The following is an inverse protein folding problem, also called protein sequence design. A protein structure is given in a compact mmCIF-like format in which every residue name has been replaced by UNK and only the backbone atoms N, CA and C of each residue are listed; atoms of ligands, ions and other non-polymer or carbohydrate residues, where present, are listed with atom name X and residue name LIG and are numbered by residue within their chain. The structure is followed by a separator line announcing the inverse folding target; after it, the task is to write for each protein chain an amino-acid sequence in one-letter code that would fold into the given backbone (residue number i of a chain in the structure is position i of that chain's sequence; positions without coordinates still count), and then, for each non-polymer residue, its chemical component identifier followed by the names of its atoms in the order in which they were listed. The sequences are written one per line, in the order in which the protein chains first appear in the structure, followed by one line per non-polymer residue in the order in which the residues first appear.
data_IF_954224031296
#
_entry.id   IF_954224031296
#
_cell.length_a   1.000
_cell.length_b   1.000
_cell.length_c   1.000
_cell.angle_alpha   90.00
_cell.angle_beta   90.00
_cell.angle_gamma   90.00
#
_symmetry.space_group_name_H-M   'P 1'
#
loop_
_entity.id
_entity.type
_entity.pdbx_description
1 polymer ?
#
# COMPACT_ATOMS: atom_id res chain seq x y z
N UNK A 1 -18.55 -0.74 5.13
CA UNK A 1 -17.71 -0.29 3.72
C UNK A 1 -18.06 -1.16 2.88
N UNK A 2 -18.55 -0.28 2.13
CA UNK A 2 -19.06 -1.79 0.61
C UNK A 2 -17.67 -1.77 -0.07
N UNK A 3 -17.52 -2.48 -1.12
CA UNK A 3 -16.22 -2.43 -2.20
C UNK A 3 -16.11 -1.54 -2.80
N UNK A 4 -16.97 -0.62 -3.11
CA UNK A 4 -16.91 0.47 -4.09
C UNK A 4 -16.53 1.36 -3.45
N UNK A 5 -17.11 1.38 -1.98
CA UNK A 5 -16.82 2.84 -1.47
C UNK A 5 -15.37 3.01 -0.61
N UNK A 6 -14.72 1.28 -0.72
CA UNK A 6 -13.38 0.66 -0.39
C UNK A 6 -12.28 1.36 -1.32
N UNK A 7 -12.78 1.07 -2.72
CA UNK A 7 -12.19 1.17 -3.92
C UNK A 7 -11.93 2.90 -4.04
N UNK A 8 -12.87 3.68 -4.35
CA UNK A 8 -12.69 5.06 -4.18
C UNK A 8 -11.77 5.33 -3.25
N UNK A 9 -11.78 5.12 -2.12
CA UNK A 9 -10.81 5.36 -1.05
C UNK A 9 -9.36 5.01 -1.06
N UNK A 10 -9.27 3.71 -1.81
CA UNK A 10 -8.05 3.64 -2.71
C UNK A 10 -7.54 4.20 -3.31
N UNK A 11 -8.62 4.83 -4.57
CA UNK A 11 -8.12 5.68 -5.38
C UNK A 11 -7.90 7.38 -4.99
N UNK A 12 -7.82 7.51 -4.25
CA UNK A 12 -7.86 9.03 -3.25
C UNK A 12 -6.37 9.23 -3.01
N UNK A 13 -6.23 7.87 -2.04
CA UNK A 13 -4.73 7.49 -1.60
C UNK A 13 -3.95 7.88 -2.63
N UNK A 14 -4.11 7.12 -3.98
CA UNK A 14 -3.45 6.92 -5.19
C UNK A 14 -2.98 8.55 -5.59
N UNK A 15 -4.00 9.10 -5.54
CA UNK A 15 -3.98 10.49 -6.34
C UNK A 15 -3.19 11.26 -5.70
N UNK A 16 -2.78 11.19 -4.47
CA UNK A 16 -2.41 12.09 -3.36
C UNK A 16 -0.64 11.31 -3.16
N UNK A 17 -0.65 10.08 -3.30
CA UNK A 17 0.53 9.67 -3.45
C UNK A 17 1.01 10.31 -4.95
N UNK A 18 0.42 10.41 -6.13
CA UNK A 18 0.77 10.53 -7.03
C UNK A 18 1.35 11.94 -7.52
N UNK A 19 0.50 12.87 -6.73
CA UNK A 19 0.73 14.18 -6.90
C UNK A 19 1.80 14.78 -5.84
N UNK A 20 2.06 13.98 -4.33
CA UNK A 20 3.30 14.01 -3.32
C UNK A 20 5.12 13.42 -4.22
N UNK A 21 4.69 12.22 -5.14
CA UNK A 21 5.85 12.33 -5.67
C UNK A 21 6.07 13.15 -7.31
N UNK A 22 5.01 13.58 -7.79
CA UNK A 22 5.41 14.59 -9.10
C UNK A 22 5.49 15.98 -8.42
N UNK A 23 5.34 16.85 -7.14
CA UNK A 23 5.98 17.27 -6.49
C UNK A 23 7.24 17.60 -6.05
N UNK A 24 7.75 16.36 -5.87
CA UNK A 24 9.13 15.30 -4.77
C UNK A 24 9.96 16.05 -5.94
N UNK A 25 9.74 15.09 -7.33
CA UNK A 25 10.46 15.61 -8.13
C UNK A 25 10.97 16.56 -8.88
N UNK A 26 9.76 18.14 -8.22
CA UNK A 26 10.42 19.30 -8.80
C UNK A 26 10.94 20.33 -7.76
N UNK A 27 10.33 20.08 -6.32
CA UNK A 27 10.39 21.11 -5.87
C UNK A 27 11.14 20.87 -4.41
N UNK A 28 10.53 19.47 -3.57
CA UNK A 28 10.74 19.04 -2.46
C UNK A 28 10.88 17.72 -2.23
N UNK A 29 12.47 17.33 -1.88
CA UNK A 29 12.68 16.18 -1.46
C UNK A 29 13.04 16.18 -0.25
N UNK A 30 12.77 15.85 1.04
CA UNK A 30 12.90 15.50 2.07
C UNK A 30 12.34 13.89 2.54
N UNK A 31 12.73 13.43 3.46
CA UNK A 31 12.24 12.03 4.02
C UNK A 31 10.85 12.15 4.83
N UNK A 32 10.61 13.71 4.79
CA UNK A 32 9.20 13.79 5.32
C UNK A 32 8.16 13.14 4.40
N UNK A 33 8.43 13.48 3.10
CA UNK A 33 7.45 13.43 2.00
C UNK A 33 7.61 11.59 1.71
N UNK A 34 8.69 11.35 1.63
CA UNK A 34 8.57 10.06 1.22
C UNK A 34 7.90 9.10 2.29
N UNK A 35 7.90 9.22 3.66
CA UNK A 35 6.95 8.67 4.63
C UNK A 35 5.85 9.09 4.49
N UNK A 36 5.27 10.29 4.05
CA UNK A 36 3.92 10.09 3.87
C UNK A 36 3.92 9.70 2.43
N UNK A 37 4.47 9.37 1.31
CA UNK A 37 4.22 8.88 0.27
C UNK A 37 3.78 7.19 0.87
N UNK A 38 4.93 6.88 1.75
CA UNK A 38 4.91 5.28 2.28
C UNK A 38 3.50 5.05 3.15
N UNK A 39 2.66 6.00 3.68
CA UNK A 39 1.65 6.02 4.33
C UNK A 39 0.07 5.72 3.23
N UNK A 40 0.81 6.86 2.78
CA UNK A 40 -0.15 6.40 1.55
C UNK A 40 -0.69 5.04 0.95
N UNK A 41 0.64 4.75 0.60
CA UNK A 41 0.80 3.36 -0.16
C UNK A 41 0.28 2.25 0.73
N UNK A 42 0.20 1.96 1.94
CA UNK A 42 -0.32 1.49 2.98
C UNK A 42 -1.53 1.62 2.85
N UNK A 43 -2.56 2.87 3.52
CA UNK A 43 -3.69 2.75 2.96
C UNK A 43 -4.16 2.64 1.54
N UNK A 44 -3.67 2.73 0.89
CA UNK A 44 -4.01 2.49 -0.62
C UNK A 44 -4.20 0.95 -0.64
N UNK A 45 -3.55 0.18 -0.31
CA UNK A 45 -3.47 -1.21 -0.25
C UNK A 45 -4.16 -1.85 0.48
N UNK A 46 -4.54 -0.83 1.88
CA UNK A 46 -5.19 -1.54 2.92
C UNK A 46 -6.55 -1.18 2.67
N UNK A 47 -6.85 -0.47 1.76
CA UNK A 47 -8.47 -0.18 1.34
C UNK A 47 -9.09 -1.08 0.17
N UNK A 48 -7.97 -1.83 -0.39
CA UNK A 48 -8.02 -2.85 -1.86
C UNK A 48 -8.27 -4.13 -0.80
N UNK A 49 -7.84 -4.15 0.16
CA UNK A 49 -7.70 -5.33 0.61
C UNK A 49 -9.04 -5.59 1.66
N UNK A 50 -9.14 -3.90 2.13
CA UNK A 50 -11.10 -4.39 3.03
C UNK A 50 -12.21 -4.14 1.61
N UNK A 51 -11.96 -3.44 0.61
CA UNK A 51 -12.59 -4.50 -0.89
C UNK A 51 -12.73 -5.70 -0.99
N UNK A 52 -11.59 -6.36 -1.11
CA UNK A 52 -11.93 -7.43 -1.45
C UNK A 52 -12.33 -8.43 -0.21
N UNK A 53 -12.26 -8.18 1.02
CA UNK A 53 -12.45 -9.19 2.27
C UNK A 53 -14.46 -8.45 2.10
N UNK A 54 -14.72 -7.28 1.99
CA UNK A 54 -16.31 -7.07 1.77
C UNK A 54 -16.87 -7.33 0.55
N UNK A 55 -16.17 -7.35 -0.58
CA UNK A 55 -16.57 -8.85 -1.77
C UNK A 55 -16.91 -10.17 -1.18
N UNK A 56 -15.98 -11.04 -0.16
CA UNK A 56 -16.19 -12.63 0.33
C UNK A 56 -17.12 -12.31 1.37
N UNK A 57 -17.34 -10.95 2.22
CA UNK A 57 -18.36 -11.31 2.92
C UNK A 57 -19.99 -11.16 2.45
N UNK A 58 -20.01 -10.49 1.24
CA UNK A 58 -21.01 -10.56 0.97
C UNK A 58 -21.42 -11.47 -0.47
N UNK A 59 -20.65 -12.62 -0.54
CA UNK A 59 -20.62 -13.77 -1.05
C UNK A 59 -21.10 -14.92 0.59
N UNK A 60 -20.49 -14.15 1.56
CA UNK A 60 -20.91 -15.84 2.56
C UNK A 60 -20.12 -16.24 3.27
N UNK A 61 -18.73 -15.37 2.35
CA UNK A 61 -17.38 -16.44 2.76
C UNK A 61 -16.93 -16.06 3.90
N UNK A 62 -17.16 -14.95 4.81
CA UNK A 62 -16.68 -14.17 6.00
C UNK A 62 -17.30 -13.76 6.53
N UNK A 63 -17.69 -13.65 8.06
CA UNK A 63 -19.03 -13.33 8.79
C UNK A 63 -18.80 -11.43 9.01
N UNK A 64 -17.31 -10.74 8.96
CA UNK A 64 -17.12 -9.56 8.94
C UNK A 64 -15.97 -9.38 8.85
N UNK A 65 -15.41 -7.99 7.69
CA UNK A 65 -14.12 -7.85 7.47
C UNK A 65 -13.15 -6.96 8.68
N UNK A 66 -12.15 -7.25 8.90
CA UNK A 66 -11.37 -7.38 10.01
C UNK A 66 -11.34 -6.00 10.40
N UNK A 67 -10.89 -4.98 11.30
CA UNK A 67 -10.35 -3.92 11.24
C UNK A 67 -8.35 -4.07 11.57
N UNK A 68 -8.19 -4.94 12.24
CA UNK A 68 -6.76 -4.74 12.40
C UNK A 68 -6.14 -5.35 11.01
N UNK A 69 -5.11 -4.40 10.92
CA UNK A 69 -4.15 -5.14 9.56
C UNK A 69 -3.33 -6.28 9.73
N UNK A 70 -3.15 -6.87 10.73
CA UNK A 70 -3.23 -8.33 10.45
C UNK A 70 -3.84 -9.23 9.98
N UNK A 71 -5.06 -9.11 11.14
CA UNK A 71 -6.09 -9.79 10.83
C UNK A 71 -6.70 -9.85 9.31
N UNK A 72 -6.53 -8.27 8.73
CA UNK A 72 -7.02 -8.44 7.12
C UNK A 72 -6.04 -9.37 6.34
N UNK A 73 -4.65 -9.55 6.75
CA UNK A 73 -3.77 -9.94 6.05
C UNK A 73 -3.84 -11.52 5.93
N UNK A 74 -4.31 -12.11 7.16
CA UNK A 74 -4.85 -13.28 7.58
C UNK A 74 -5.87 -13.98 6.72
N UNK A 75 -7.06 -13.44 6.61
CA UNK A 75 -8.00 -13.92 6.38
C UNK A 75 -7.55 -13.01 4.45
N UNK A 76 -7.43 -12.47 4.24
CA UNK A 76 -7.13 -11.87 2.51
C UNK A 76 -6.08 -12.89 2.25
N UNK A 77 -5.35 -13.77 3.18
CA UNK A 77 -3.83 -15.00 2.80
C UNK A 77 -5.04 -16.45 2.91
N UNK A 78 -6.03 -16.31 3.47
CA UNK A 78 -6.92 -17.41 3.98
C UNK A 78 -7.55 -17.68 2.74
N UNK A 79 -8.32 -16.56 2.61
CA UNK A 79 -9.59 -16.79 1.22
C UNK A 79 -9.21 -16.70 -0.19
N UNK A 80 -7.60 -16.03 -0.61
CA UNK A 80 -7.66 -15.77 -1.81
C UNK A 80 -6.04 -16.60 -2.27
N UNK A 81 -5.83 -18.04 -1.25
CA UNK A 81 -4.17 -18.36 -1.54
C UNK A 81 -3.93 -18.81 -2.92
N UNK A 82 -4.47 -18.90 -3.79
CA UNK A 82 -4.52 -19.17 -5.05
C UNK A 82 -3.80 -17.79 -5.93
N UNK A 83 -4.73 -16.63 -5.42
CA UNK A 83 -4.08 -15.63 -6.20
C UNK A 83 -2.86 -15.13 -5.78
N UNK A 84 -1.76 -15.42 -6.20
CA UNK A 84 -0.49 -15.27 -6.15
C UNK A 84 -0.19 -13.28 -6.10
N UNK A 85 -0.49 -12.78 -6.64
CA UNK A 85 -0.76 -11.11 -6.65
C UNK A 85 -1.54 -10.39 -5.26
N UNK A 86 -2.46 -11.16 -5.22
CA UNK A 86 -3.20 -11.04 -3.52
C UNK A 86 -1.99 -11.31 -2.21
N UNK A 87 -1.70 -12.33 -2.70
CA UNK A 87 -0.54 -12.92 -1.67
C UNK A 87 1.05 -11.99 -1.51
N UNK A 88 1.74 -11.99 -2.70
CA UNK A 88 2.51 -10.59 -2.93
C UNK A 88 2.51 -9.57 -1.94
N UNK A 89 1.05 -9.05 -2.57
CA UNK A 89 0.52 -7.39 -1.85
C UNK A 89 0.55 -7.70 -0.46
N UNK A 90 -0.34 -8.67 0.33
CA UNK A 90 -0.16 -8.92 1.25
C UNK A 90 1.53 -8.77 2.07
N UNK A 91 2.17 -9.30 1.59
CA UNK A 91 4.09 -9.76 2.07
C UNK A 91 4.43 -7.74 2.08
N UNK A 92 3.92 -7.39 0.77
CA UNK A 92 4.51 -6.21 0.62
C UNK A 92 3.63 -5.03 1.44
N UNK A 93 2.28 -4.75 1.58
CA UNK A 93 1.49 -4.30 2.78
C UNK A 93 2.17 -4.62 3.93
N UNK A 94 3.03 -5.82 4.51
CA UNK A 94 3.24 -5.89 5.91
C UNK A 94 4.98 -5.12 5.97
N UNK A 95 5.71 -5.27 4.88
CA UNK A 95 6.77 -4.51 4.84
C UNK A 95 6.89 -3.01 4.51
N UNK A 96 5.89 -2.26 4.08
CA UNK A 96 5.19 -1.40 4.15
C UNK A 96 5.56 -0.84 5.50
N UNK A 97 4.48 -0.95 6.02
CA UNK A 97 3.79 -1.17 7.98
C UNK A 97 4.84 -0.84 8.23
N UNK A 98 6.40 -2.21 8.16
CA UNK A 98 6.72 -2.12 9.06
C UNK A 98 8.59 -1.20 8.80
N UNK A 99 8.63 -0.65 7.40
CA UNK A 99 9.27 0.10 6.71
C UNK A 99 8.94 1.92 7.96
N UNK A 100 7.54 1.97 7.64
CA UNK A 100 6.78 3.29 8.49
C UNK A 100 6.61 3.52 10.07
N UNK A 101 6.90 2.06 10.24
CA UNK A 101 7.36 1.90 12.05
C UNK A 101 8.61 2.19 12.43
N UNK A 102 9.79 1.83 11.23
CA UNK A 102 10.94 1.48 11.78
C UNK A 102 11.53 2.88 12.13
N UNK A 103 12.80 2.52 12.97
CA UNK A 103 13.72 3.80 12.94
C UNK A 103 14.53 4.17 11.47
N UNK A 104 14.65 5.59 11.30
CA UNK A 104 15.28 5.81 10.39
C UNK A 104 16.11 6.97 10.23
N UNK A 105 17.25 6.72 9.69
CA UNK A 105 18.14 8.17 9.29
C UNK A 105 18.01 8.76 8.00
N UNK A 106 18.05 10.03 8.35
CA UNK A 106 17.66 11.21 6.66
C UNK A 106 19.29 11.34 6.16
N UNK A 107 19.23 11.06 5.10
CA UNK A 107 20.24 11.53 4.06
C UNK A 107 19.88 12.26 2.97
N UNK A 108 20.92 13.27 2.42
CA UNK A 108 21.05 13.92 1.10
C UNK A 108 19.06 15.17 0.67
N UNK A 109 18.58 15.47 1.89
CA UNK A 109 17.74 16.50 1.60
C UNK A 109 17.60 17.17 1.01
N UNK A 110 17.26 17.75 0.20
CA UNK A 110 17.09 18.53 -1.03
C UNK A 110 18.03 18.70 -1.74
N UNK A 111 18.16 17.30 -1.90
CA UNK A 111 18.98 17.08 -3.33
C UNK A 111 18.64 15.80 -4.16
N UNK A 112 19.13 15.44 -5.28
CA UNK A 112 17.79 14.02 -6.04
C UNK A 112 18.21 12.85 -5.31
N UNK A 113 19.36 12.60 -4.95
CA UNK A 113 19.70 11.36 -4.01
C UNK A 113 18.60 11.56 -2.61
N UNK A 114 17.83 11.99 -2.17
CA UNK A 114 17.25 12.04 -0.94
C UNK A 114 17.03 10.41 -0.74
N UNK A 115 17.56 10.00 0.54
CA UNK A 115 17.47 8.36 1.01
C UNK A 115 16.74 8.51 2.19
N UNK A 116 15.61 7.95 2.21
CA UNK A 116 15.29 7.28 3.70
C UNK A 116 16.34 5.94 3.77
N UNK A 117 17.05 5.95 5.28
CA UNK A 117 17.36 4.39 5.61
C UNK A 117 16.32 3.69 6.55
N UNK A 118 15.69 2.86 6.34
CA UNK A 118 14.95 2.30 7.64
C UNK A 118 15.56 0.99 8.08
N UNK A 119 15.46 1.44 9.65
CA UNK A 119 16.26 -0.35 9.94
C UNK A 119 14.86 -1.04 10.49
N UNK A 120 15.37 -2.23 10.00
CA UNK A 120 13.64 -2.82 10.73
C UNK A 120 14.73 -4.05 11.13
N UNK A 121 13.53 -4.62 11.87
CA UNK A 121 13.77 -5.95 13.10
C UNK A 121 14.80 -6.90 12.67
N UNK A 122 15.74 -6.84 13.17
CA UNK A 122 17.01 -7.70 13.09
C UNK A 122 17.76 -7.17 12.42
N UNK A 123 17.91 -5.99 12.37
CA UNK A 123 19.09 -5.24 11.69
C UNK A 123 19.32 -4.85 10.24
N UNK A 124 18.37 -5.36 9.57
CA UNK A 124 18.21 -4.80 8.36
C UNK A 124 17.96 -3.71 7.98
N UNK A 125 18.73 -3.25 7.10
CA UNK A 125 18.84 -1.69 7.03
C UNK A 125 17.69 -1.53 5.21
N UNK A 126 17.33 -1.10 5.19
CA UNK A 126 16.35 -0.40 3.47
C UNK A 126 16.66 0.79 3.34
N UNK A 127 17.32 1.41 1.99
CA UNK A 127 17.16 2.07 2.02
C UNK A 127 16.15 2.59 0.67
N UNK A 128 15.25 3.87 1.29
CA UNK A 128 14.18 4.45 0.18
C UNK A 128 14.08 5.26 -0.29
N UNK A 129 14.33 5.81 -1.69
CA UNK A 129 14.53 7.12 -2.43
C UNK A 129 13.59 7.44 -3.05
N UNK A 130 13.45 8.42 -3.48
CA UNK A 130 12.14 8.93 -4.58
C UNK A 130 12.02 7.82 -5.80
N UNK A 131 13.14 7.60 -6.65
CA UNK A 131 12.80 6.26 -7.54
C UNK A 131 12.20 4.90 -6.85
N UNK A 132 12.91 4.57 -5.88
CA UNK A 132 11.96 3.33 -5.06
C UNK A 132 10.82 3.55 -5.01
N UNK A 133 10.19 4.57 -4.25
CA UNK A 133 9.25 4.93 -3.36
C UNK A 133 8.02 5.18 -4.65
N UNK A 134 8.60 5.36 -6.09
CA UNK A 134 7.98 5.83 -7.26
C UNK A 134 7.46 4.13 -7.81
N UNK A 135 8.63 3.23 -7.67
CA UNK A 135 8.46 1.88 -7.91
C UNK A 135 7.29 1.56 -7.41
N UNK A 136 7.48 1.81 -6.07
CA UNK A 136 6.87 1.04 -4.98
C UNK A 136 4.80 1.68 -5.57
N UNK A 137 5.16 3.09 -5.96
CA UNK A 137 3.88 3.43 -6.49
C UNK A 137 3.02 3.19 -7.63
N UNK A 138 4.10 2.58 -8.56
CA UNK A 138 2.73 1.91 -10.02
C UNK A 138 2.91 0.55 -9.57
N UNK A 139 3.64 -0.10 -8.48
CA UNK A 139 3.18 -1.47 -8.50
C UNK A 139 2.36 -1.37 -7.71
N UNK A 140 1.47 -0.49 -6.35
CA UNK A 140 0.48 -0.24 -6.05
C UNK A 140 -0.69 -0.27 -6.67
N UNK A 141 -0.56 0.84 -7.65
CA UNK A 141 -1.31 1.11 -8.81
C UNK A 141 -1.91 0.21 -9.79
N UNK A 142 -0.99 -1.05 -9.96
CA UNK A 142 -1.04 -2.34 -10.72
C UNK A 142 -2.33 -3.18 -10.19
N UNK A 143 -2.02 -3.33 -8.58
CA UNK A 143 -2.50 -3.70 -7.75
C UNK A 143 -3.91 -3.14 -7.33
N UNK A 144 -4.43 -1.94 -7.67
CA UNK A 144 -5.23 -1.14 -7.57
C UNK A 144 -6.31 -1.69 -8.65
N UNK A 145 -5.92 -1.14 -10.16
CA UNK A 145 -6.00 -1.86 -11.20
C UNK A 145 -7.16 -3.94 -11.69
N UNK A 146 -5.88 -4.11 -10.26
CA UNK A 146 -6.18 -5.19 -10.86
C UNK A 146 -7.93 -6.10 -9.61
N UNK A 147 -7.47 -5.36 -8.13
CA UNK A 147 -9.10 -5.30 -7.28
C UNK A 147 -10.09 -4.62 -8.52
N UNK A 148 -10.13 -3.49 -8.86
CA UNK A 148 -11.04 -2.62 -9.64
C UNK A 148 -11.76 -3.57 -10.97
N UNK A 149 -10.82 -4.31 -11.57
CA UNK A 149 -11.05 -5.11 -12.65
C UNK A 149 -11.81 -6.33 -12.33
N UNK A 150 -11.86 -7.22 -10.96
CA UNK A 150 -12.03 -7.99 -10.50
C UNK A 150 -13.64 -7.49 -9.69
N UNK A 151 -13.43 -6.13 -9.46
CA UNK A 151 -15.38 -6.15 -8.54
C UNK A 151 -15.84 -6.02 -9.59
N UNK A 152 -15.40 -5.22 -10.62
CA UNK A 152 -16.57 -4.55 -11.75
C UNK A 152 -17.18 -6.24 -12.30
N UNK A 153 -16.40 -7.14 -12.48
CA UNK A 153 -16.78 -8.15 -13.33
C UNK A 153 -17.57 -9.36 -12.21
N UNK A 154 -17.71 -8.50 -11.05
CA UNK A 154 -18.68 -9.45 -9.98
C UNK A 154 -19.74 -8.19 -10.38
N UNK A 155 -19.90 -6.98 -11.17
CA UNK A 155 -21.21 -6.79 -10.85
C UNK A 155 -22.01 -5.92 -12.11
N UNK A 156 -21.44 -7.21 -13.06
CA UNK A 156 -22.14 -7.58 -14.52
C UNK A 156 -22.77 -8.73 -14.74
#
# INVERSE_FOLDING_TARGET
MNPGEALQQAQQELNRADHSIAVSLKYTRTVDVIRSIVERLINAIGFCLDSLLAEAKAEKKLAEVPELARLKVEEARRLFASDKLVMDFCDFYLLLRRIHKAKFEKAQEYRRHVTMTAELDGGQKIDITIDIISEYFEKTKEFYLYILRRIQAVCE
#
